data_IF_195296454830
#
_entry.id   IF_195296454830
#
_cell.length_a   1.000
_cell.length_b   1.000
_cell.length_c   1.000
_cell.angle_alpha   90.00
_cell.angle_beta   90.00
_cell.angle_gamma   90.00
#
_symmetry.space_group_name_H-M   'P 1'
#
loop_
_entity.id
_entity.type
_entity.pdbx_description
1 polymer ?
#
# COMPACT_ATOMS: atom_id res chain seq x y z
N UNK A 1 -2.66 20.70 -18.36
CA UNK A 1 -2.57 20.89 -19.17
C UNK A 1 -2.64 22.53 -19.31
N UNK A 2 -1.90 23.49 -19.06
CA UNK A 2 -2.27 25.03 -18.93
C UNK A 2 -2.15 25.69 -19.84
N UNK A 3 -2.25 24.82 -21.46
CA UNK A 3 -2.60 25.67 -22.54
C UNK A 3 -3.83 25.47 -23.25
N UNK A 4 -4.83 25.09 -22.30
CA UNK A 4 -6.35 24.79 -23.11
C UNK A 4 -6.50 24.13 -23.80
N UNK A 5 -5.42 23.19 -23.98
CA UNK A 5 -5.96 21.80 -24.87
C UNK A 5 -6.88 20.66 -24.99
N UNK A 6 -7.85 20.90 -25.62
CA UNK A 6 -9.04 19.59 -25.69
C UNK A 6 -8.43 18.35 -25.79
N UNK A 7 -8.61 17.23 -24.62
CA UNK A 7 -8.18 16.15 -25.50
C UNK A 7 -9.17 14.98 -25.35
N UNK A 8 -9.76 14.44 -26.21
CA UNK A 8 -10.65 14.17 -26.46
C UNK A 8 -10.48 12.15 -26.15
N UNK A 9 -11.31 11.50 -25.76
CA UNK A 9 -10.91 10.12 -25.56
C UNK A 9 -12.47 8.81 -25.21
N UNK A 10 -12.44 8.07 -25.89
CA UNK A 10 -13.96 7.30 -25.33
C UNK A 10 -13.35 6.72 -24.23
N UNK A 11 -12.70 6.39 -23.37
CA UNK A 11 -12.63 6.41 -22.15
C UNK A 11 -11.03 6.16 -21.68
N UNK A 12 -11.02 6.80 -20.33
CA UNK A 12 -9.43 6.87 -19.47
C UNK A 12 -9.51 6.07 -18.60
N UNK A 13 -7.89 6.33 -18.37
CA UNK A 13 -6.82 5.57 -17.31
C UNK A 13 -6.38 6.87 -16.39
N UNK A 14 -7.06 6.64 -15.44
CA UNK A 14 -7.01 7.57 -14.28
C UNK A 14 -5.21 7.15 -13.71
N UNK A 15 -4.31 7.63 -13.75
CA UNK A 15 -2.76 7.30 -13.28
C UNK A 15 -2.29 8.86 -12.62
N UNK A 16 -3.44 9.83 -12.18
CA UNK A 16 -2.67 10.87 -11.62
C UNK A 16 -2.34 10.30 -10.03
N UNK A 17 -2.12 9.23 -9.93
CA UNK A 17 -1.61 8.92 -8.18
C UNK A 17 -2.76 9.82 -6.83
N UNK A 18 -1.75 10.05 -6.24
CA UNK A 18 -2.52 10.95 -5.16
C UNK A 18 -3.58 11.47 -5.34
N UNK A 19 -3.14 12.15 -6.40
CA UNK A 19 -4.12 13.20 -7.10
C UNK A 19 -5.77 13.34 -7.41
N UNK A 20 -5.89 11.69 -8.04
CA UNK A 20 -7.11 11.13 -8.24
C UNK A 20 -7.90 12.21 -9.01
N UNK A 21 -7.32 12.88 -10.26
CA UNK A 21 -7.77 13.59 -10.40
C UNK A 21 -9.11 13.80 -11.71
N UNK A 22 -9.21 12.67 -12.98
CA UNK A 22 -10.29 12.60 -13.06
C UNK A 22 -11.12 11.83 -12.46
N UNK A 23 -10.97 10.09 -11.90
CA UNK A 23 -11.96 9.29 -11.10
C UNK A 23 -12.54 9.74 -9.59
N UNK A 24 -11.89 10.81 -9.07
CA UNK A 24 -12.20 11.17 -7.86
C UNK A 24 -12.72 12.94 -7.98
N UNK A 25 -12.07 13.66 -8.48
CA UNK A 25 -12.09 15.50 -8.68
C UNK A 25 -12.85 15.59 -9.47
N UNK A 26 -12.86 14.91 -10.83
CA UNK A 26 -14.23 15.43 -11.97
C UNK A 26 -14.96 14.78 -11.74
N UNK A 27 -15.04 13.39 -11.54
CA UNK A 27 -16.24 12.16 -11.42
C UNK A 27 -16.82 12.24 -10.31
N UNK A 28 -16.52 12.68 -8.91
CA UNK A 28 -17.31 12.41 -7.57
C UNK A 28 -16.77 11.15 -7.26
N UNK A 29 -16.00 10.40 -6.14
CA UNK A 29 -16.35 9.33 -5.80
C UNK A 29 -15.62 9.48 -4.47
N UNK A 30 -16.37 8.32 -3.41
CA UNK A 30 -16.10 7.99 -2.29
C UNK A 30 -14.39 7.49 -1.57
N UNK A 31 -14.23 7.56 -0.57
CA UNK A 31 -13.00 7.24 0.04
C UNK A 31 -13.13 6.51 0.87
N UNK A 32 -12.71 4.86 1.04
CA UNK A 32 -13.04 3.70 2.35
C UNK A 32 -12.18 4.24 2.67
N UNK A 33 -11.84 4.77 3.78
CA UNK A 33 -10.45 4.91 5.07
C UNK A 33 -10.43 3.77 5.72
N UNK A 34 -8.87 3.25 5.91
CA UNK A 34 -8.39 2.37 6.65
C UNK A 34 -7.23 2.69 7.80
N UNK A 35 -7.44 4.01 8.21
CA UNK A 35 -6.57 4.98 8.83
C UNK A 35 -6.65 4.08 10.17
N UNK A 36 -8.08 3.39 10.86
CA UNK A 36 -8.49 2.86 12.32
C UNK A 36 -7.62 1.54 12.37
N UNK A 37 -7.61 1.06 10.52
CA UNK A 37 -6.44 -0.24 11.21
C UNK A 37 -5.51 -0.22 10.68
N UNK A 38 -4.96 0.63 9.65
CA UNK A 38 -3.29 1.12 9.59
C UNK A 38 -2.79 2.35 9.56
N UNK A 39 -2.56 2.74 11.35
CA UNK A 39 -2.35 4.29 11.59
C UNK A 39 -1.58 4.82 11.10
N UNK A 40 -0.56 4.54 10.48
CA UNK A 40 0.51 5.88 9.54
C UNK A 40 0.39 6.20 8.24
N UNK A 41 0.61 7.22 8.45
CA UNK A 41 0.33 8.19 7.45
C UNK A 41 1.27 9.45 6.68
N UNK A 42 2.61 9.01 7.21
CA UNK A 42 3.95 9.92 6.80
C UNK A 42 4.69 8.85 6.57
N UNK A 43 5.64 9.19 5.53
CA UNK A 43 6.90 8.53 5.05
C UNK A 43 8.25 9.54 4.74
N UNK A 44 8.99 8.92 5.25
CA UNK A 44 10.50 10.16 5.39
C UNK A 44 11.56 9.33 4.48
N UNK A 45 12.02 9.27 3.23
CA UNK A 45 12.62 8.36 2.61
C UNK A 45 13.86 9.24 2.31
N UNK A 46 14.52 8.41 2.69
CA UNK A 46 16.32 8.85 2.54
C UNK A 46 16.99 7.69 1.95
N UNK A 47 18.41 7.67 1.61
CA UNK A 47 19.50 6.93 1.20
C UNK A 47 20.60 7.11 2.13
N UNK A 48 21.32 5.66 1.98
CA UNK A 48 22.21 5.58 2.97
C UNK A 48 23.51 4.80 1.78
N UNK A 49 24.72 4.94 2.03
CA UNK A 49 25.60 4.20 1.21
C UNK A 49 25.72 2.76 1.95
N UNK A 50 26.48 1.63 1.05
CA UNK A 50 26.84 0.69 1.57
C UNK A 50 27.95 0.09 2.43
N UNK A 51 27.89 -0.08 3.67
CA UNK A 51 29.30 -0.50 4.20
C UNK A 51 30.03 -1.53 3.47
N UNK A 52 31.60 -0.59 2.64
CA UNK A 52 31.93 -1.54 1.69
C UNK A 52 33.14 -2.34 2.19
N UNK A 53 33.08 -3.05 3.64
CA UNK A 53 33.47 -3.58 4.51
C UNK A 53 32.70 -5.02 4.76
N UNK A 54 31.39 -5.14 4.61
CA UNK A 54 30.73 -6.00 4.52
C UNK A 54 29.71 -6.73 3.11
N UNK A 55 29.03 -7.98 3.13
CA UNK A 55 28.43 -8.51 1.69
C UNK A 55 27.32 -7.63 1.88
N UNK A 56 26.71 -6.68 1.02
CA UNK A 56 25.50 -6.53 0.31
C UNK A 56 24.27 -7.45 0.97
N UNK A 57 23.28 -7.25 1.82
CA UNK A 57 22.13 -8.09 2.37
C UNK A 57 21.06 -8.38 1.12
N UNK A 58 21.03 -9.92 0.78
CA UNK A 58 19.58 -10.44 -0.03
C UNK A 58 18.87 -9.88 0.62
N UNK A 59 18.02 -9.05 1.37
CA UNK A 59 16.73 -9.15 2.20
C UNK A 59 16.59 -7.38 2.12
N UNK A 60 15.15 -7.29 2.10
CA UNK A 60 14.63 -6.14 2.87
C UNK A 60 14.73 -6.10 4.18
N UNK A 61 15.11 -5.48 5.27
CA UNK A 61 14.79 -4.95 6.66
C UNK A 61 13.27 -3.77 6.96
N UNK A 62 12.56 -4.85 7.66
CA UNK A 62 11.46 -4.09 8.33
C UNK A 62 11.66 -3.97 10.00
N UNK A 63 11.63 -2.43 10.14
CA UNK A 63 12.61 -2.36 11.66
C UNK A 63 11.67 -1.35 12.30
N UNK A 64 10.70 -2.04 13.04
CA UNK A 64 10.09 -1.41 14.27
C UNK A 64 10.42 -0.25 15.14
N UNK A 65 10.02 0.94 14.66
CA UNK A 65 10.28 2.16 15.88
C UNK A 65 9.30 2.86 16.79
N UNK A 66 9.81 3.98 16.89
CA UNK A 66 8.53 4.01 18.33
C UNK A 66 7.34 4.53 17.48
N UNK A 67 7.56 5.12 16.67
CA UNK A 67 5.94 5.52 15.99
C UNK A 67 5.37 5.33 14.49
N UNK A 68 6.10 4.07 14.34
CA UNK A 68 5.94 3.30 13.13
C UNK A 68 6.96 2.11 12.56
N UNK A 69 8.08 2.05 12.01
CA UNK A 69 8.33 1.51 11.00
C UNK A 69 10.00 1.99 9.68
N UNK A 70 10.53 1.36 9.99
CA UNK A 70 11.51 1.69 8.99
C UNK A 70 12.26 0.47 7.91
N UNK A 71 12.25 0.92 6.73
CA UNK A 71 12.17 0.34 5.36
C UNK A 71 14.11 -0.46 5.63
N UNK A 72 14.80 -0.78 4.93
CA UNK A 72 15.91 -0.87 4.17
C UNK A 72 15.64 -1.61 3.18
N UNK A 73 16.01 -1.10 1.89
CA UNK A 73 16.15 -2.19 0.92
C UNK A 73 17.46 -2.12 0.24
N UNK A 74 18.57 -2.99 0.25
CA UNK A 74 19.66 -3.22 -0.27
C UNK A 74 19.41 -3.35 -1.92
N UNK A 75 20.13 -2.60 -2.74
CA UNK A 75 20.47 -2.33 -3.93
C UNK A 75 21.76 -2.41 -4.66
N UNK A 76 22.18 -2.61 -5.84
CA UNK A 76 23.73 -2.76 -6.43
C UNK A 76 24.14 -1.65 -5.53
N UNK A 77 23.93 -0.09 -5.54
CA UNK A 77 24.35 0.99 -5.45
C UNK A 77 24.63 1.74 -4.03
N UNK A 78 23.41 1.38 -3.51
CA UNK A 78 22.88 2.37 -1.99
C UNK A 78 21.98 1.14 -1.83
N UNK A 79 21.52 1.72 -0.24
CA UNK A 79 19.99 1.33 0.46
C UNK A 79 19.33 2.18 -0.19
N UNK A 80 18.02 1.43 -0.04
CA UNK A 80 16.82 2.55 -0.41
C UNK A 80 16.21 2.85 0.91
N UNK A 81 16.43 3.95 2.29
CA UNK A 81 15.62 3.74 2.87
C UNK A 81 14.31 4.49 3.58
N UNK A 82 13.67 4.37 4.28
CA UNK A 82 12.53 5.30 4.80
C UNK A 82 12.13 5.16 6.03
N UNK A 83 11.40 5.89 6.45
CA UNK A 83 11.09 5.52 7.95
C UNK A 83 9.40 6.07 7.82
N UNK A 84 8.30 5.00 7.98
CA UNK A 84 6.99 5.51 7.72
C UNK A 84 6.25 5.62 9.65
N UNK A 85 5.75 6.93 9.83
CA UNK A 85 4.86 7.08 11.00
C UNK A 85 3.97 7.66 11.26
N UNK A 86 3.78 7.41 12.41
CA UNK A 86 1.88 8.17 12.43
C UNK A 86 2.00 9.67 13.15
N UNK A 87 1.82 10.86 12.88
CA UNK A 87 1.82 12.09 12.59
C UNK A 87 1.57 12.17 13.72
N UNK A 88 0.09 11.49 14.57
CA UNK A 88 -0.56 11.91 15.65
C UNK A 88 0.69 11.31 17.42
N UNK A 89 1.69 10.85 16.88
CA UNK A 89 2.56 10.58 17.95
C UNK A 89 4.13 10.97 17.61
N UNK A 90 4.59 11.41 16.58
CA UNK A 90 5.65 11.96 15.89
C UNK A 90 6.04 12.67 14.90
N UNK A 91 6.00 14.28 15.44
CA UNK A 91 6.32 14.79 14.40
C UNK A 91 7.54 14.66 13.07
N UNK A 92 7.76 15.65 12.11
CA UNK A 92 8.92 15.14 11.11
C UNK A 92 9.93 15.08 11.79
N UNK A 93 10.55 15.78 12.93
CA UNK A 93 11.26 16.41 13.37
C UNK A 93 11.63 15.56 14.28
N UNK A 94 10.52 15.35 15.00
CA UNK A 94 11.10 13.96 15.97
C UNK A 94 11.47 12.70 14.83
N UNK A 95 10.96 12.29 13.85
CA UNK A 95 11.11 11.19 12.99
C UNK A 95 12.66 11.34 12.52
N UNK A 96 12.62 12.10 11.79
CA UNK A 96 14.24 12.61 11.50
C UNK A 96 15.37 12.18 12.76
N UNK A 97 15.34 12.76 14.03
CA UNK A 97 15.83 12.65 15.29
C UNK A 97 16.39 11.31 15.54
N UNK A 98 14.81 10.50 15.78
CA UNK A 98 14.62 9.67 16.17
C UNK A 98 15.95 8.27 15.24
N UNK A 99 15.96 8.56 13.64
CA UNK A 99 16.13 7.76 12.90
C UNK A 99 17.57 7.93 12.58
N UNK A 100 18.31 9.04 13.31
CA UNK A 100 19.71 9.62 13.30
C UNK A 100 19.98 9.09 14.32
N UNK A 101 19.52 8.92 15.24
CA UNK A 101 20.11 8.48 16.87
C UNK A 101 20.15 6.41 17.03
N UNK A 102 19.21 6.02 16.08
CA UNK A 102 19.34 4.61 15.67
C UNK A 102 20.65 4.48 14.48
N UNK A 103 20.67 5.26 13.51
CA UNK A 103 21.53 4.98 12.79
C UNK A 103 22.84 4.99 13.71
N UNK A 104 22.77 5.89 14.11
CA UNK A 104 24.18 6.94 14.56
C UNK A 104 25.35 7.63 14.01
N UNK A 105 24.33 8.13 13.22
CA UNK A 105 24.84 9.50 12.25
C UNK A 105 23.34 10.03 11.68
N UNK A 106 24.24 11.86 10.85
CA UNK A 106 22.85 12.15 10.27
C UNK A 106 22.18 11.58 9.13
N UNK A 107 20.81 11.91 8.55
CA UNK A 107 20.83 11.40 7.52
C UNK A 107 19.79 13.10 6.51
N UNK A 108 20.19 13.43 5.03
CA UNK A 108 19.58 13.90 4.24
C UNK A 108 17.58 13.29 4.04
N UNK A 109 16.82 13.69 4.73
CA UNK A 109 15.63 13.21 3.76
C UNK A 109 15.21 14.23 2.63
N UNK A 110 14.54 12.89 1.91
CA UNK A 110 14.20 13.26 0.26
C UNK A 110 12.99 14.45 0.15
N UNK A 111 12.36 13.77 1.14
CA UNK A 111 11.10 14.25 1.10
C UNK A 111 9.93 14.23 2.60
N UNK A 112 9.46 14.79 3.18
CA UNK A 112 8.09 14.31 4.05
C UNK A 112 7.07 14.31 3.14
N UNK A 113 6.59 12.95 2.79
CA UNK A 113 5.47 12.74 2.11
C UNK A 113 3.93 12.40 3.08
N UNK A 114 3.19 12.85 2.75
CA UNK A 114 1.33 12.55 3.56
C UNK A 114 0.68 11.77 2.60
N UNK A 115 0.00 10.84 3.50
CA UNK A 115 -0.78 9.44 2.66
C UNK A 115 -1.58 9.30 3.15
N UNK A 116 -3.26 9.24 2.25
CA UNK A 116 -4.16 8.24 3.22
C UNK A 116 -4.08 6.98 2.78
N UNK A 117 -4.40 6.40 3.60
CA UNK A 117 -4.63 4.75 3.86
C UNK A 117 -6.07 4.43 3.58
N UNK A 118 -6.07 3.51 2.37
CA UNK A 118 -7.10 3.06 2.29
C UNK A 118 -7.01 3.00 -0.05
N UNK A 119 -8.35 3.26 -0.26
CA UNK A 119 -8.98 2.87 -1.43
C UNK A 119 -10.27 3.52 -1.97
N UNK A 120 -10.17 3.60 -3.37
CA UNK A 120 -11.51 4.25 -3.38
C UNK A 120 -12.77 3.47 -3.41
N UNK A 121 -13.87 3.70 -3.71
CA UNK A 121 -15.06 2.89 -3.27
C UNK A 121 -15.25 2.50 -4.45
N UNK A 122 -15.12 2.68 -5.88
CA UNK A 122 -15.49 2.67 -7.20
C UNK A 122 -14.00 2.96 -8.00
N UNK A 123 -12.79 1.67 -8.23
CA UNK A 123 -12.36 1.81 -9.13
C UNK A 123 -12.61 2.31 -10.17
N UNK A 124 -13.68 1.75 -10.46
CA UNK A 124 -14.11 1.95 -12.57
C UNK A 124 -15.33 3.07 -11.86
N UNK A 125 -15.34 4.35 -12.81
CA UNK A 125 -16.59 5.10 -12.27
C UNK A 125 -17.02 5.55 -13.78
N UNK A 126 -18.05 5.72 -14.63
CA UNK A 126 -18.05 6.21 -15.68
C UNK A 126 -17.53 5.38 -17.09
N UNK A 127 -16.46 6.35 -17.72
CA UNK A 127 -16.07 5.77 -19.07
C UNK A 127 -14.31 6.20 -18.23
N UNK A 128 -14.05 5.97 -16.80
CA UNK A 128 -12.95 6.04 -16.46
C UNK A 128 -12.58 4.83 -15.37
N UNK A 129 -11.25 4.66 -15.20
CA UNK A 129 -10.48 3.33 -14.61
C UNK A 129 -9.58 4.03 -13.71
N UNK A 130 -9.30 3.71 -12.67
CA UNK A 130 -8.41 4.42 -11.53
C UNK A 130 -7.25 3.16 -11.55
N UNK A 131 -5.97 3.49 -11.48
CA UNK A 131 -5.12 2.48 -11.39
C UNK A 131 -4.10 3.02 -10.76
N UNK A 132 -3.31 2.02 -9.74
CA UNK A 132 -2.30 2.45 -9.17
C UNK A 132 -2.67 3.20 -7.72
N UNK A 133 -1.83 4.43 -7.35
CA UNK A 133 -2.28 5.31 -6.32
C UNK A 133 -3.49 5.75 -6.77
N UNK A 134 -3.97 5.96 -7.45
CA UNK A 134 -5.10 6.48 -8.04
C UNK A 134 -6.61 6.01 -7.81
N UNK A 135 -6.44 4.99 -7.52
CA UNK A 135 -7.55 3.78 -7.06
C UNK A 135 -7.19 3.65 -5.08
N UNK A 136 -6.27 3.74 -5.43
CA UNK A 136 -6.10 3.08 -3.62
C UNK A 136 -4.39 3.04 -3.15
N UNK A 137 -4.06 3.54 -2.06
CA UNK A 137 -2.76 3.28 -1.08
C UNK A 137 -3.18 2.67 -0.12
N UNK A 138 -2.23 1.89 0.82
CA UNK A 138 -2.37 1.42 1.94
C UNK A 138 -0.99 1.96 3.00
N UNK A 139 0.19 1.04 2.97
CA UNK A 139 1.16 1.47 3.28
C UNK A 139 2.48 1.02 2.46
N UNK A 140 4.21 1.11 2.55
CA UNK A 140 5.29 0.62 1.87
C UNK A 140 5.11 -0.94 2.31
N UNK A 141 4.75 -1.58 3.50
CA UNK A 141 5.27 -2.93 3.87
C UNK A 141 4.94 -3.72 3.11
N UNK A 142 5.37 -4.63 2.69
CA UNK A 142 5.14 -5.81 1.66
C UNK A 142 5.17 -5.35 0.47
N UNK A 143 5.83 -4.07 0.24
CA UNK A 143 5.35 -3.38 -0.98
C UNK A 143 4.28 -3.89 -2.41
N UNK A 144 2.76 -4.05 -1.69
CA UNK A 144 2.01 -4.15 -1.95
C UNK A 144 1.30 -3.67 -2.77
N UNK A 145 1.96 -2.13 -3.23
CA UNK A 145 1.25 -1.30 -4.20
C UNK A 145 1.48 -1.63 -5.47
N UNK A 146 2.89 -1.83 -5.83
CA UNK A 146 3.24 -2.10 -7.14
C UNK A 146 2.12 -3.42 -7.74
N UNK A 147 1.98 -4.87 -6.75
CA UNK A 147 1.12 -5.45 -7.04
C UNK A 147 0.33 -5.31 -7.38
N UNK A 148 -0.70 -4.71 -6.06
CA UNK A 148 -2.20 -4.32 -6.70
C UNK A 148 -2.20 -3.51 -8.34
N UNK A 149 -1.30 -3.06 -8.72
CA UNK A 149 -1.72 -2.07 -9.36
C UNK A 149 -1.19 -2.90 -10.99
N UNK A 150 -0.55 -4.17 -10.57
CA UNK A 150 -0.33 -4.79 -12.24
C UNK A 150 -1.59 -5.56 -12.14
N UNK A 151 -1.65 -5.96 -10.99
CA UNK A 151 -3.07 -7.54 -11.10
C UNK A 151 -4.00 -6.50 -11.79
N UNK A 152 -4.32 -4.87 -10.95
CA UNK A 152 -5.74 -4.12 -12.24
C UNK A 152 -5.67 -4.12 -13.43
N UNK A 153 -3.85 -3.88 -13.84
CA UNK A 153 -4.00 -3.48 -15.39
C UNK A 153 -4.56 -4.95 -15.70
N UNK A 154 -3.94 -6.12 -15.56
CA UNK A 154 -4.17 -6.96 -16.13
C UNK A 154 -5.08 -7.84 -16.40
N UNK A 155 -5.95 -7.27 -14.96
CA UNK A 155 -7.26 -7.65 -14.65
C UNK A 155 -8.22 -6.85 -16.00
N UNK A 156 -8.13 -5.87 -15.68
CA UNK A 156 -9.09 -4.69 -16.70
C UNK A 156 -8.34 -5.26 -18.60
N UNK A 157 -7.57 -5.15 -18.59
CA UNK A 157 -7.02 -5.55 -20.14
C UNK A 157 -7.61 -6.70 -20.48
N UNK A 158 -7.41 -7.96 -19.64
CA UNK A 158 -8.01 -9.26 -20.38
C UNK A 158 -9.33 -9.13 -20.32
N UNK A 159 -10.24 -8.87 -19.00
CA UNK A 159 -11.43 -8.95 -19.23
C UNK A 159 -12.31 -8.16 -19.37
N UNK A 160 -12.02 -6.84 -19.29
CA UNK A 160 -12.83 -5.76 -19.06
C UNK A 160 -12.62 -4.90 -20.44
N UNK A 161 -11.15 -4.64 -20.99
CA UNK A 161 -11.15 -3.21 -21.54
C UNK A 161 -11.89 -3.63 -23.22
N UNK A 162 -12.10 -4.62 -23.55
CA UNK A 162 -12.53 -5.00 -24.62
C UNK A 162 -13.88 -4.05 -25.00
N UNK A 163 -14.88 -4.70 -23.74
CA UNK A 163 -16.10 -4.08 -23.87
C UNK A 163 -16.03 -2.90 -23.38
N UNK A 164 -15.24 -2.09 -22.46
CA UNK A 164 -15.08 -1.08 -22.60
C UNK A 164 -15.00 -0.02 -23.47
N UNK A 165 -14.48 -0.23 -24.27
CA UNK A 165 -13.95 0.44 -25.82
C UNK A 165 -15.32 0.48 -26.45
N UNK A 166 -16.07 -0.46 -26.60
CA UNK A 166 -17.13 -0.48 -27.27
C UNK A 166 -18.26 0.18 -26.59
N UNK A 167 -18.12 0.72 -25.10
CA UNK A 167 -19.03 1.24 -24.35
C UNK A 167 -20.27 0.63 -23.57
N UNK A 168 -19.43 -0.80 -23.60
CA UNK A 168 -20.67 -1.81 -22.76
C UNK A 168 -19.73 -1.63 -21.16
N UNK A 169 -20.33 -1.08 -20.19
CA UNK A 169 -19.83 -0.87 -18.74
C UNK A 169 -20.52 -1.83 -17.71
N UNK A 170 -20.88 -3.10 -18.95
CA UNK A 170 -21.68 -4.22 -17.69
C UNK A 170 -20.64 -4.79 -16.44
N UNK A 171 -19.73 -5.28 -17.37
CA UNK A 171 -18.42 -6.04 -16.17
C UNK A 171 -18.10 -5.04 -15.07
N UNK A 172 -18.53 -3.44 -14.62
CA UNK A 172 -17.91 -2.14 -14.09
C UNK A 172 -17.95 -2.81 -12.48
N UNK A 173 -19.42 -2.90 -12.32
CA UNK A 173 -19.63 -4.08 -10.79
C UNK A 173 -18.71 -4.96 -10.38
N UNK A 174 -18.76 -5.69 -11.18
CA UNK A 174 -17.92 -7.06 -10.75
C UNK A 174 -16.14 -6.55 -10.22
N UNK A 175 -15.62 -5.43 -11.48
CA UNK A 175 -14.54 -5.28 -11.69
C UNK A 175 -13.98 -4.51 -9.82
N UNK A 176 -15.17 -3.37 -9.86
CA UNK A 176 -15.05 -2.97 -8.42
C UNK A 176 -15.48 -3.66 -7.46
N UNK A 177 -15.86 -4.44 -7.13
CA UNK A 177 -15.73 -5.60 -6.24
C UNK A 177 -14.39 -6.40 -6.36
N UNK A 178 -13.95 -7.08 -7.00
CA UNK A 178 -12.64 -7.71 -7.39
C UNK A 178 -11.62 -6.77 -6.81
N UNK A 179 -11.62 -5.05 -6.77
CA UNK A 179 -10.46 -4.35 -6.58
C UNK A 179 -10.88 -4.13 -5.53
N UNK A 180 -11.66 -3.79 -4.54
CA UNK A 180 -12.08 -3.82 -3.92
C UNK A 180 -11.79 -4.67 -2.04
N UNK A 181 -11.92 -6.08 -2.81
CA UNK A 181 -11.57 -6.96 -2.31
C UNK A 181 -10.55 -7.80 -1.89
N UNK A 182 -9.64 -7.06 -2.79
CA UNK A 182 -7.88 -7.38 -3.21
C UNK A 182 -7.41 -6.22 -1.95
N UNK A 183 -8.07 -5.21 -1.97
CA UNK A 183 -7.69 -3.86 -1.02
C UNK A 183 -7.59 -4.33 0.49
N UNK A 184 -8.98 -4.99 0.70
CA UNK A 184 -9.78 -4.69 2.21
C UNK A 184 -8.74 -6.38 2.61
N UNK A 185 -8.10 -6.80 1.77
CA UNK A 185 -7.38 -8.22 1.96
C UNK A 185 -5.89 -7.95 2.24
N UNK A 186 -5.74 -6.99 1.59
CA UNK A 186 -4.25 -6.57 2.06
C UNK A 186 -4.06 -5.61 3.12
N UNK A 187 -5.37 -4.97 3.55
CA UNK A 187 -5.61 -4.25 4.81
C UNK A 187 -5.27 -5.35 5.90
N UNK A 188 -5.97 -6.26 5.63
CA UNK A 188 -6.16 -7.49 6.44
C UNK A 188 -4.43 -8.21 7.25
N UNK A 189 -4.13 -8.15 5.88
CA UNK A 189 -2.54 -8.99 5.63
C UNK A 189 -1.55 -8.09 6.43
N UNK A 190 -1.77 -6.56 6.32
CA UNK A 190 -0.59 -5.73 6.72
C UNK A 190 -1.49 -5.55 8.53
N UNK A 191 -2.65 -5.50 8.71
CA UNK A 191 -2.75 -5.39 10.27
C UNK A 191 -2.31 -6.61 10.92
N UNK A 192 -2.14 -7.20 10.73
CA UNK A 192 -2.02 -8.75 11.45
C UNK A 192 -0.19 -8.10 11.89
N UNK A 193 0.89 -7.38 10.89
CA UNK A 193 1.68 -7.14 10.74
C UNK A 193 2.49 -6.60 11.96
N UNK A 194 0.97 -5.25 12.59
CA UNK A 194 1.36 -4.89 13.51
C UNK A 194 1.33 -5.74 14.97
N UNK A 195 0.74 -6.41 14.72
CA UNK A 195 0.65 -7.51 15.65
C UNK A 195 1.80 -7.62 16.75
N UNK A 196 1.95 -7.64 17.64
CA UNK A 196 3.12 -7.59 18.86
C UNK A 196 3.00 -7.91 20.33
N UNK A 197 4.00 -8.06 20.97
CA UNK A 197 3.69 -7.91 22.31
C UNK A 197 4.27 -6.04 22.60
N UNK A 198 4.39 -5.64 21.67
CA UNK A 198 5.05 -4.16 22.43
C UNK A 198 4.17 -3.26 22.66
N UNK A 199 4.50 -2.60 24.17
CA UNK A 199 3.66 -1.27 24.51
C UNK A 199 5.00 -0.57 25.03
N UNK A 200 6.13 -0.55 24.36
CA UNK A 200 6.78 0.47 25.09
C UNK A 200 6.87 2.28 24.66
N UNK A 201 6.07 2.36 23.94
CA UNK A 201 5.75 3.65 23.12
C UNK A 201 3.93 3.78 23.28
N UNK A 202 3.87 5.22 23.28
CA UNK A 202 1.74 5.25 23.05
C UNK A 202 1.84 5.13 21.83
N UNK A 203 2.41 4.81 20.73
CA UNK A 203 2.46 4.24 19.18
C UNK A 203 1.58 2.43 19.21
N UNK A 204 2.75 2.25 19.86
CA UNK A 204 2.56 0.60 19.88
C UNK A 204 1.13 0.02 21.14
N UNK A 205 1.41 0.86 22.13
CA UNK A 205 -0.20 0.84 22.59
C UNK A 205 -1.66 0.92 22.25
N UNK A 206 -1.61 2.15 21.44
CA UNK A 206 -2.55 2.16 20.58
C UNK A 206 -2.82 0.83 19.70
N UNK A 207 -1.79 1.10 18.89
CA UNK A 207 -1.80 -0.04 17.93
C UNK A 207 -2.57 -1.46 18.33
N UNK A 208 -2.19 -1.89 19.74
CA UNK A 208 -2.16 -3.46 20.07
C UNK A 208 -3.65 -2.94 20.76
N UNK A 209 -3.92 -1.51 21.57
CA UNK A 209 -5.33 -1.44 21.90
C UNK A 209 -6.48 -0.99 20.77
N UNK A 210 -6.41 -0.61 19.65
CA UNK A 210 -7.41 0.00 18.78
C UNK A 210 -7.53 -0.20 17.58
N UNK A 211 -6.07 -0.53 17.24
CA UNK A 211 -6.37 -0.77 15.49
C UNK A 211 -6.57 -2.24 14.69
N UNK A 212 -6.36 -3.27 15.91
CA UNK A 212 -6.95 -4.44 15.70
C UNK A 212 -8.34 -4.63 14.42
N UNK A 213 -8.35 -4.95 13.63
CA UNK A 213 -9.23 -5.09 12.96
C UNK A 213 -10.02 -6.03 12.94
N UNK A 214 -12.01 -5.92 12.75
CA UNK A 214 -12.69 -8.13 12.96
C UNK A 214 -11.97 -8.13 11.80
N UNK A 215 -11.58 -8.71 10.80
CA UNK A 215 -11.41 -9.94 10.15
C UNK A 215 -9.83 -10.34 10.34
N UNK A 216 -8.90 -9.25 10.64
CA UNK A 216 -7.35 -10.20 11.65
C UNK A 216 -8.09 -10.24 13.08
N UNK A 217 -8.69 -10.11 13.84
CA UNK A 217 -9.14 -10.83 14.83
C UNK A 217 -9.95 -12.29 14.34
N UNK A 218 -10.98 -12.37 13.54
CA UNK A 218 -11.33 -13.72 13.64
C UNK A 218 -10.75 -14.59 12.74
N UNK A 219 -9.61 -14.33 12.29
CA UNK A 219 -8.51 -14.45 11.28
C UNK A 219 -7.21 -15.43 12.92
N UNK A 220 -6.94 -15.07 13.04
CA UNK A 220 -6.17 -14.37 14.66
C UNK A 220 -7.02 -15.94 15.60
N UNK A 221 -7.92 -15.90 15.98
CA UNK A 221 -8.62 -16.58 16.56
C UNK A 221 -9.11 -17.91 15.93
N UNK A 222 -9.43 -18.17 14.77
CA UNK A 222 -8.40 -19.11 13.97
C UNK A 222 -8.26 -19.62 13.89
N UNK A 223 -6.48 -19.28 13.77
CA UNK A 223 -4.94 -19.78 13.93
C UNK A 223 -4.81 -19.95 15.26
N UNK A 224 -5.35 -19.71 16.28
CA UNK A 224 -5.10 -20.05 18.04
C UNK A 224 -5.67 -21.55 17.72
N UNK A 225 -7.20 -22.19 16.95
CA UNK A 225 -7.27 -23.48 17.03
C UNK A 225 -7.06 -24.48 16.02
N UNK A 226 -6.57 -23.93 15.23
CA UNK A 226 -6.32 -24.73 13.84
C UNK A 226 -4.72 -24.18 13.14
N UNK A 227 -3.49 -24.92 12.84
CA UNK A 227 -2.30 -24.50 11.72
C UNK A 227 -3.46 -23.63 10.49
N UNK A 228 -2.43 -22.60 10.25
CA UNK A 228 -3.10 -21.95 9.68
C UNK A 228 -2.77 -22.87 7.94
N UNK A 229 -4.05 -23.01 7.46
CA UNK A 229 -3.93 -23.67 6.65
C UNK A 229 -3.93 -22.96 4.46
N UNK A 230 -3.93 -23.57 3.64
CA UNK A 230 -3.33 -22.65 2.35
C UNK A 230 -4.65 -22.35 2.13
N UNK A 231 -5.92 -22.99 2.24
CA UNK A 231 -6.87 -21.99 2.14
C UNK A 231 -7.24 -20.46 3.04
N UNK A 232 -6.64 -20.44 4.29
CA UNK A 232 -6.30 -19.33 5.20
C UNK A 232 -5.71 -18.09 4.04
N UNK A 233 -4.87 -18.11 3.27
CA UNK A 233 -4.32 -17.66 2.41
C UNK A 233 -4.11 -17.60 1.01
N UNK A 234 -5.14 -18.25 0.51
CA UNK A 234 -5.80 -18.03 -0.91
C UNK A 234 -6.36 -17.05 -1.60
N UNK A 235 -6.85 -16.14 -0.38
CA UNK A 235 -7.38 -15.14 -0.71
C UNK A 235 -5.90 -13.68 -0.75
N UNK A 236 -5.53 -13.75 -0.21
CA UNK A 236 -3.55 -13.31 0.52
C UNK A 236 -2.69 -13.49 -1.54
N UNK A 237 -2.85 -15.49 -1.40
CA UNK A 237 -1.87 -15.70 -2.10
C UNK A 237 -2.72 -15.74 -3.80
N UNK A 238 -4.02 -15.61 -4.33
CA UNK A 238 -4.53 -15.15 -5.07
C UNK A 238 -3.86 -13.80 -6.25
N UNK A 239 -3.08 -12.65 -4.79
CA UNK A 239 -1.99 -12.07 -5.33
C UNK A 239 -1.03 -12.20 -5.47
N UNK A 240 -0.38 -13.10 -4.92
CA UNK A 240 0.86 -14.07 -4.52
C UNK A 240 1.22 -15.37 -5.85
N UNK A 241 -0.03 -16.05 -6.14
CA UNK A 241 0.51 -17.52 -7.33
C UNK A 241 0.49 -16.39 -8.47
N UNK A 242 -0.04 -15.18 -8.98
CA UNK A 242 -0.24 -14.61 -10.38
C UNK A 242 1.26 -14.77 -10.82
N UNK A 243 1.96 -14.50 -10.06
CA UNK A 243 3.64 -14.41 -10.26
C UNK A 243 4.20 -14.85 -10.69
N UNK A 244 3.77 -17.02 -10.45
CA UNK A 244 4.52 -18.29 -9.82
C UNK A 244 4.29 -18.83 -11.35
N UNK A 245 2.94 -18.55 -12.03
CA UNK A 245 2.14 -19.01 -13.20
C UNK A 245 2.84 -18.39 -14.48
N UNK A 246 3.15 -16.94 -13.97
CA UNK A 246 3.98 -16.49 -15.78
C UNK A 246 5.31 -16.80 -15.62
N UNK A 247 6.05 -17.33 -14.69
CA UNK A 247 7.39 -17.94 -14.70
C UNK A 247 7.05 -19.11 -15.64
N UNK A 248 6.52 -20.06 -16.16
CA UNK A 248 6.52 -21.24 -16.50
C UNK A 248 6.04 -21.44 -18.15
N UNK A 249 5.84 -20.29 -18.45
CA UNK A 249 5.42 -20.00 -19.83
C UNK A 249 6.57 -19.23 -20.83
#
# INVERSE_FOLDING_TARGET
MDDGDLIEGDFFIDCSGFRRILIDKTLGNEWVDYSAELPVNRAMPFFLNHDTSKEIPSYTLAWAQKSGWMWQIPTQDRLGCGYVYCDQYCSPEEAQEEIESVLGHSIEPRQDLRFQVGRLRDSWRSNCVAVGLSAGFLEPLEATSIHSTLVQLILFAKEYLSAALNGDYSGRENFNQRIAHQFDDFRTFLNIHYRSERRDTPFWEFVQKECLGNDSKELLEKWRKSLPMRQDFEQFLSCLLYTSDAADE
#
